data_IF_678452391315
#
_entry.id   IF_678452391315
#
_cell.length_a   1.000
_cell.length_b   1.000
_cell.length_c   1.000
_cell.angle_alpha   90.00
_cell.angle_beta   90.00
_cell.angle_gamma   90.00
#
_symmetry.space_group_name_H-M   'P 1'
#
loop_
_entity.id
_entity.type
_entity.pdbx_description
1 polymer ?
#
# COMPACT_ATOMS: atom_id res chain seq x y z
N UNK A 1 -10.22 7.28 -13.51
CA UNK A 1 -9.51 5.88 -13.71
C UNK A 1 -7.99 6.01 -12.97
N UNK A 2 -8.11 4.93 -11.71
CA UNK A 2 -6.92 4.42 -11.04
C UNK A 2 -6.10 3.67 -12.17
N UNK A 3 -4.87 4.12 -12.52
CA UNK A 3 -4.23 2.84 -13.22
C UNK A 3 -3.60 1.70 -12.20
N UNK A 4 -4.15 1.15 -13.04
CA UNK A 4 -3.80 -0.22 -12.43
C UNK A 4 -2.57 -0.38 -12.42
N UNK A 5 -1.96 -0.54 -10.93
CA UNK A 5 -0.29 -0.92 -11.34
C UNK A 5 0.09 -2.65 -11.18
N UNK A 6 0.41 -2.49 -12.71
CA UNK A 6 0.74 -4.22 -12.90
C UNK A 6 1.94 -4.28 -12.37
N UNK A 7 2.26 -5.39 -11.64
CA UNK A 7 4.01 -5.43 -11.06
C UNK A 7 4.79 -5.97 -12.41
N UNK A 8 6.08 -5.34 -11.92
CA UNK A 8 7.09 -5.27 -13.18
C UNK A 8 7.63 -6.71 -13.13
N UNK A 9 8.54 -6.44 -14.16
CA UNK A 9 9.47 -7.73 -13.77
C UNK A 9 10.59 -7.46 -12.99
N UNK A 10 10.85 -8.68 -12.22
CA UNK A 10 11.60 -8.62 -10.75
C UNK A 10 11.87 -9.93 -10.13
N UNK A 11 12.83 -10.31 -9.09
CA UNK A 11 12.88 -11.81 -8.86
C UNK A 11 11.92 -11.89 -7.83
N UNK A 12 10.66 -11.35 -7.39
CA UNK A 12 9.74 -11.50 -7.18
C UNK A 12 8.41 -12.12 -7.99
N UNK A 13 8.78 -11.42 -9.16
CA UNK A 13 7.95 -11.87 -10.04
C UNK A 13 6.40 -13.16 -9.81
N UNK A 14 5.07 -12.81 -9.79
CA UNK A 14 4.48 -13.94 -9.48
C UNK A 14 4.37 -14.35 -7.98
N UNK A 15 5.07 -13.51 -6.97
CA UNK A 15 4.61 -13.20 -5.97
C UNK A 15 3.52 -12.51 -5.20
N UNK A 16 2.60 -12.60 -4.71
CA UNK A 16 0.88 -11.83 -4.00
C UNK A 16 1.53 -11.50 -2.63
N UNK A 17 1.66 -10.48 -2.26
CA UNK A 17 1.59 -9.75 -1.16
C UNK A 17 0.41 -9.04 -0.64
N UNK A 18 -0.24 -10.00 0.65
CA UNK A 18 -1.06 -8.86 1.17
C UNK A 18 -1.03 -8.39 2.56
N UNK A 19 -0.65 -6.76 2.49
CA UNK A 19 -0.44 -5.86 3.24
C UNK A 19 -1.34 -5.52 4.40
N UNK A 20 -1.18 -6.31 6.01
CA UNK A 20 -2.39 -5.45 6.61
C UNK A 20 -1.35 -4.94 7.77
N UNK A 21 -0.05 -4.38 7.33
CA UNK A 21 0.26 -3.62 8.50
C UNK A 21 0.30 -2.16 8.36
N UNK A 22 0.05 -1.64 9.75
CA UNK A 22 0.04 -0.37 9.67
C UNK A 22 1.20 0.91 10.33
N UNK A 23 0.91 2.04 10.10
CA UNK A 23 1.43 3.13 10.13
C UNK A 23 3.00 3.08 9.14
N UNK A 24 4.20 2.68 9.40
CA UNK A 24 5.32 2.73 8.59
C UNK A 24 5.70 1.80 8.06
N UNK A 25 6.37 0.83 9.29
CA UNK A 25 7.22 -0.22 8.79
C UNK A 25 6.55 -1.61 7.79
N UNK A 26 5.19 -1.57 8.15
CA UNK A 26 4.42 -2.71 7.64
C UNK A 26 4.45 -2.64 5.91
N UNK A 27 3.98 -1.28 5.96
CA UNK A 27 3.72 -0.79 4.26
C UNK A 27 4.91 -1.09 3.81
N UNK A 28 5.97 -0.48 4.21
CA UNK A 28 7.45 -0.01 3.41
C UNK A 28 8.26 -1.44 3.45
N UNK A 29 8.11 -2.26 4.09
CA UNK A 29 8.31 -3.55 3.53
C UNK A 29 7.44 -4.32 2.28
N UNK A 30 6.48 -3.92 2.67
CA UNK A 30 5.85 -4.89 1.74
C UNK A 30 6.12 -3.91 0.40
N UNK A 31 5.91 -2.17 -0.01
CA UNK A 31 6.36 -1.44 -0.51
C UNK A 31 8.03 -1.99 -0.99
N UNK A 32 9.06 -2.41 -0.37
CA UNK A 32 10.00 -3.10 -1.07
C UNK A 32 9.67 -4.67 -1.42
N UNK A 33 9.04 -5.32 -1.06
CA UNK A 33 8.18 -6.36 -2.07
C UNK A 33 7.94 -5.84 -3.33
N UNK A 34 7.17 -5.31 -3.57
CA UNK A 34 7.07 -5.05 -4.69
C UNK A 34 7.77 -4.15 -5.92
N UNK A 35 8.74 -3.17 -5.42
CA UNK A 35 9.21 -3.11 -5.72
C UNK A 35 10.30 -4.05 -7.00
N UNK A 36 10.40 -4.77 -6.08
CA UNK A 36 11.07 -6.36 -6.75
C UNK A 36 9.99 -7.08 -7.27
N UNK A 37 9.27 -6.37 -8.01
CA UNK A 37 8.23 -7.57 -9.17
C UNK A 37 7.19 -7.88 -7.75
N UNK A 38 6.73 -8.12 -6.77
CA UNK A 38 5.51 -8.55 -6.27
C UNK A 38 4.18 -7.79 -6.75
N UNK A 39 3.05 -8.78 -6.90
CA UNK A 39 1.75 -7.69 -6.89
C UNK A 39 1.13 -8.16 -5.41
N UNK A 40 1.35 -6.52 -5.08
CA UNK A 40 1.17 -6.20 -3.88
C UNK A 40 -0.15 -5.11 -3.12
N UNK A 41 -0.96 -5.76 -2.35
CA UNK A 41 -2.04 -4.97 -2.10
C UNK A 41 -2.23 -4.58 -0.69
N UNK A 42 -2.25 -3.20 -0.52
CA UNK A 42 -2.55 -2.72 0.86
C UNK A 42 -3.88 -2.66 1.08
N UNK A 43 -4.43 -3.46 1.94
CA UNK A 43 -5.64 -3.88 2.98
C UNK A 43 -5.80 -2.41 3.85
N UNK A 44 -6.79 -1.78 4.33
CA UNK A 44 -7.18 -1.19 4.92
C UNK A 44 -8.75 -1.09 5.72
N UNK A 45 -8.79 -0.52 6.65
CA UNK A 45 -10.40 -0.30 7.34
C UNK A 45 -10.73 0.75 6.53
N UNK A 46 -12.40 0.62 6.84
CA UNK A 46 -13.31 1.66 6.06
C UNK A 46 -13.11 2.91 5.98
N UNK A 47 -12.31 3.69 7.38
CA UNK A 47 -11.94 4.81 8.26
C UNK A 47 -10.65 5.07 7.62
N UNK A 48 -10.02 4.25 6.72
CA UNK A 48 -8.14 4.43 6.25
C UNK A 48 -7.26 4.50 7.68
N UNK A 49 -6.15 4.49 6.73
CA UNK A 49 -5.20 4.81 8.12
C UNK A 49 -4.72 6.16 8.39
N UNK A 50 -4.86 6.81 9.79
CA UNK A 50 -4.51 8.47 10.35
C UNK A 50 -3.66 8.52 9.47
N UNK A 51 -2.69 7.67 9.17
CA UNK A 51 -0.77 8.54 8.87
C UNK A 51 -1.38 8.89 7.39
N UNK A 52 -2.56 8.52 6.63
CA UNK A 52 -2.88 9.43 5.26
C UNK A 52 -3.38 11.17 5.54
N UNK A 53 -3.19 11.33 6.38
CA UNK A 53 -3.44 12.49 7.11
C UNK A 53 -2.20 13.27 7.89
N UNK A 54 -1.71 12.76 8.09
CA UNK A 54 0.15 13.43 8.36
C UNK A 54 0.24 14.43 7.43
N UNK A 55 0.74 15.64 7.74
CA UNK A 55 1.69 16.29 7.26
C UNK A 55 3.15 16.16 7.40
N UNK A 56 3.59 16.74 6.21
CA UNK A 56 3.08 17.94 5.05
C UNK A 56 2.67 16.26 4.35
N UNK A 57 1.55 17.38 3.28
CA UNK A 57 1.13 16.63 2.86
C UNK A 57 0.89 17.17 0.72
N UNK A 58 1.03 15.85 0.13
CA UNK A 58 0.87 16.72 -1.22
C UNK A 58 -0.24 16.21 -2.04
N UNK A 59 -0.57 16.64 -2.65
CA UNK A 59 -2.12 16.34 -3.69
C UNK A 59 -3.02 16.15 -2.61
N UNK A 60 -3.49 16.33 -1.14
CA UNK A 60 -4.39 15.73 -0.32
C UNK A 60 -4.28 14.71 0.56
N UNK A 61 -2.71 13.90 -0.04
CA UNK A 61 -2.06 12.50 0.82
C UNK A 61 -0.86 13.17 1.59
N UNK A 62 -0.99 12.74 2.39
CA UNK A 62 0.44 12.50 3.60
C UNK A 62 1.69 11.85 2.44
N UNK A 63 2.62 12.28 2.43
CA UNK A 63 4.09 12.47 1.98
C UNK A 63 4.42 11.24 2.66
N UNK A 64 4.46 11.04 3.93
CA UNK A 64 4.98 9.86 4.62
C UNK A 64 4.27 8.51 4.42
N UNK A 65 2.96 8.52 4.08
CA UNK A 65 1.90 7.53 3.65
C UNK A 65 2.75 7.04 2.36
N UNK A 66 2.75 8.33 1.31
CA UNK A 66 2.77 7.96 -0.06
C UNK A 66 4.34 6.97 -0.27
N UNK A 67 5.39 7.86 0.68
CA UNK A 67 6.28 6.76 0.53
C UNK A 67 6.50 5.65 1.14
N UNK A 68 6.01 5.29 2.11
CA UNK A 68 5.81 3.71 3.05
C UNK A 68 4.37 3.16 2.16
N UNK A 69 3.77 3.44 1.61
CA UNK A 69 3.01 2.42 0.75
C UNK A 69 2.96 2.81 -1.33
N UNK A 70 3.82 3.38 -1.82
CA UNK A 70 4.51 3.42 -2.82
C UNK A 70 4.44 1.72 -3.57
N UNK A 71 3.91 1.37 -5.13
CA UNK A 71 4.37 0.35 -5.44
C UNK A 71 3.29 -0.53 -5.11
N UNK A 72 2.06 0.06 -4.12
CA UNK A 72 0.82 -1.00 -3.79
C UNK A 72 -0.52 -0.43 -4.04
N UNK A 73 -1.09 -1.80 -4.89
CA UNK A 73 -2.76 -1.29 -4.67
C UNK A 73 -3.26 -1.00 -3.38
N UNK A 74 -4.69 -0.74 -3.53
CA UNK A 74 -5.41 -0.32 -1.96
C UNK A 74 -6.55 -0.71 -2.35
N UNK A 75 -6.93 -1.29 -1.47
CA UNK A 75 -8.77 -1.75 -1.39
C UNK A 75 -8.94 -1.47 -0.17
N UNK A 76 -10.27 -1.36 0.61
CA UNK A 76 -10.51 -1.21 1.99
C UNK A 76 -11.56 -2.38 2.03
N UNK A 77 -11.37 -2.96 3.59
CA UNK A 77 -12.47 -4.08 3.63
C UNK A 77 -12.70 -4.05 5.43
N UNK A 78 -13.88 -4.24 5.59
CA UNK A 78 -14.59 -4.33 6.99
C UNK A 78 -14.35 -5.73 7.80
N UNK A 79 -12.95 -6.19 8.41
CA UNK A 79 -12.84 -7.69 8.54
C UNK A 79 -14.11 -7.98 9.62
N UNK A 80 -14.51 -7.38 10.44
CA UNK A 80 -15.72 -7.40 11.22
C UNK A 80 -17.31 -7.93 10.17
N UNK A 81 -17.36 -7.56 9.18
CA UNK A 81 -18.38 -8.33 8.61
C UNK A 81 -18.46 -9.03 6.82
N UNK A 82 -17.02 -9.56 7.34
CA UNK A 82 -16.75 -10.37 6.07
C UNK A 82 -16.86 -12.19 6.70
#
# INVERSE_FOLDING_TARGET
>A
MEKEHQAGPGPLSGVRVLNIGTSIVGPWAASLLAHLGADSVKVERPDGEFIRLLHPMQKGISTCYTASNNHQRSAELDLKQA
#
